data_IF_565204379997
#
_entry.id   IF_565204379997
#
_cell.length_a   1.000
_cell.length_b   1.000
_cell.length_c   1.000
_cell.angle_alpha   90.00
_cell.angle_beta   90.00
_cell.angle_gamma   90.00
#
_symmetry.space_group_name_H-M   'P 1'
#
loop_
_entity.id
_entity.type
_entity.pdbx_description
1 polymer ?
#
# COMPACT_ATOMS: atom_id res chain seq x y z
N UNK A 1 12.45 40.31 -1.69
CA UNK A 1 12.67 38.67 -2.86
C UNK A 1 13.33 39.12 -3.53
N UNK A 2 13.69 40.14 -4.41
CA UNK A 2 14.54 40.44 -5.44
C UNK A 2 15.99 40.68 -4.81
N UNK A 3 16.15 41.13 -3.77
CA UNK A 3 17.75 41.61 -3.24
C UNK A 3 17.99 40.35 -2.51
N UNK A 4 16.87 39.34 -2.47
CA UNK A 4 17.39 37.98 -1.87
C UNK A 4 18.00 37.26 -2.80
N UNK A 5 17.23 36.95 -4.03
CA UNK A 5 17.62 36.27 -5.65
C UNK A 5 18.75 37.04 -5.98
N UNK A 6 19.09 38.35 -5.79
CA UNK A 6 20.53 39.05 -6.19
C UNK A 6 21.41 38.15 -5.68
N UNK A 7 21.40 37.64 -4.08
CA UNK A 7 22.59 37.66 -2.96
C UNK A 7 22.54 36.30 -3.17
N UNK A 8 22.24 35.77 -4.22
CA UNK A 8 22.19 34.17 -4.19
C UNK A 8 21.20 33.42 -3.21
N UNK A 9 20.40 33.78 -2.68
CA UNK A 9 19.65 33.11 -1.71
C UNK A 9 18.69 31.73 -2.11
N UNK A 10 18.51 31.88 -3.57
CA UNK A 10 18.01 31.04 -4.78
C UNK A 10 19.01 30.22 -5.13
N UNK A 11 19.95 30.39 -5.38
CA UNK A 11 21.55 29.73 -5.98
C UNK A 11 20.94 27.61 -5.91
N UNK A 12 21.35 27.60 -7.32
CA UNK A 12 20.89 25.97 -7.23
C UNK A 12 21.76 24.77 -6.08
N UNK A 13 20.79 24.70 -5.28
CA UNK A 13 21.21 23.56 -4.05
C UNK A 13 22.09 21.69 -5.30
N UNK A 14 23.27 21.60 -4.52
CA UNK A 14 23.84 20.37 -5.45
C UNK A 14 23.91 19.35 -4.56
N UNK A 15 23.00 18.09 -4.72
CA UNK A 15 22.79 17.26 -3.27
C UNK A 15 23.75 16.41 -3.39
N UNK A 16 24.90 16.45 -3.85
CA UNK A 16 26.37 16.44 -3.56
C UNK A 16 27.12 17.07 -2.98
N UNK A 17 26.69 18.21 -2.24
CA UNK A 17 27.66 19.47 -1.73
C UNK A 17 26.57 19.96 -0.94
N UNK A 18 25.48 18.98 -0.28
CA UNK A 18 24.29 19.74 0.31
C UNK A 18 25.11 19.95 1.92
N UNK A 19 25.14 21.36 2.42
CA UNK A 19 25.14 21.59 3.24
C UNK A 19 24.02 21.68 4.65
N UNK A 20 24.08 20.55 5.56
CA UNK A 20 23.02 19.39 6.42
C UNK A 20 23.45 20.46 7.11
N UNK A 21 24.13 21.48 7.62
CA UNK A 21 23.78 22.52 8.67
C UNK A 21 22.92 23.69 8.57
N UNK A 22 22.92 23.93 7.33
CA UNK A 22 22.35 25.29 6.61
C UNK A 22 20.59 25.07 6.47
N UNK A 23 19.91 25.60 7.79
CA UNK A 23 18.42 25.00 7.82
C UNK A 23 17.80 26.11 6.68
N UNK A 24 18.17 26.87 6.34
CA UNK A 24 17.42 27.62 5.28
C UNK A 24 16.49 27.09 4.14
N UNK A 25 17.48 26.21 3.78
CA UNK A 25 16.09 25.34 2.51
C UNK A 25 15.31 24.78 3.50
N UNK A 26 15.22 24.18 4.42
CA UNK A 26 14.36 23.31 5.35
C UNK A 26 13.06 24.14 5.75
N UNK A 27 13.84 25.34 5.87
CA UNK A 27 12.36 26.62 6.50
C UNK A 27 11.77 27.12 5.23
N UNK A 28 12.68 27.13 4.42
CA UNK A 28 11.58 27.76 3.20
C UNK A 28 10.51 26.22 2.87
N UNK A 29 11.54 24.96 2.42
CA UNK A 29 10.29 23.96 2.74
C UNK A 29 8.89 23.71 3.60
N UNK A 30 8.98 24.42 4.21
CA UNK A 30 8.36 24.39 6.07
C UNK A 30 7.31 25.50 5.53
N UNK A 31 7.95 26.42 4.95
CA UNK A 31 7.18 27.88 4.80
C UNK A 31 5.97 27.41 3.58
N UNK A 32 6.64 27.01 2.47
CA UNK A 32 5.89 27.07 1.29
C UNK A 32 4.88 25.88 1.20
N UNK A 33 5.14 24.65 1.94
CA UNK A 33 4.14 23.36 2.34
C UNK A 33 3.37 24.12 3.21
N UNK A 34 3.40 24.78 4.42
CA UNK A 34 2.08 25.37 5.12
C UNK A 34 1.96 26.62 4.23
N UNK A 35 2.04 27.38 3.10
CA UNK A 35 1.58 27.99 2.54
C UNK A 35 0.51 27.92 1.61
N UNK A 36 0.70 26.77 0.79
CA UNK A 36 -0.22 25.98 0.33
C UNK A 36 -1.39 25.71 1.09
N UNK A 37 -1.40 25.72 2.19
CA UNK A 37 -2.63 25.54 2.93
C UNK A 37 -3.44 26.50 3.46
N UNK A 38 -2.67 27.68 3.66
CA UNK A 38 -3.39 28.84 4.60
C UNK A 38 -3.97 30.11 3.33
N UNK A 39 -3.93 29.35 2.14
CA UNK A 39 -4.35 30.34 1.18
C UNK A 39 -5.65 30.64 1.33
N UNK A 40 -5.75 32.63 1.11
CA UNK A 40 -7.07 33.42 1.54
C UNK A 40 -7.93 32.78 0.63
N UNK A 41 -8.78 32.17 1.03
CA UNK A 41 -10.03 31.85 0.06
C UNK A 41 -10.90 32.97 -0.40
N UNK A 42 -10.60 33.89 -0.03
CA UNK A 42 -11.45 35.40 -0.77
C UNK A 42 -10.96 36.31 -0.39
N UNK A 43 -9.65 36.67 0.64
CA UNK A 43 -9.55 38.07 1.18
C UNK A 43 -8.07 38.55 0.41
N UNK A 44 -8.70 39.50 -0.38
CA UNK A 44 -7.94 40.75 -0.71
C UNK A 44 -6.82 41.18 0.73
N UNK A 45 -5.93 40.84 1.10
CA UNK A 45 -5.15 41.55 2.97
C UNK A 45 -4.96 42.44 2.02
N UNK A 46 -4.67 44.15 2.62
CA UNK A 46 -4.25 44.89 2.75
C UNK A 46 -3.15 45.29 3.64
N UNK A 47 -2.25 45.26 2.70
CA UNK A 47 -1.05 45.11 3.07
C UNK A 47 -0.29 46.84 3.99
N UNK A 48 -1.01 47.43 4.30
CA UNK A 48 -0.93 48.47 4.67
C UNK A 48 -1.12 48.10 6.19
N UNK A 49 -1.91 46.72 6.44
CA UNK A 49 -1.45 46.11 8.02
C UNK A 49 0.07 45.84 8.56
N UNK A 50 0.31 46.34 9.66
CA UNK A 50 1.91 46.02 10.23
C UNK A 50 1.66 45.02 10.52
N UNK A 51 1.04 44.19 10.50
CA UNK A 51 0.98 42.36 10.97
C UNK A 51 1.36 41.20 10.26
N UNK A 52 2.09 41.51 9.38
CA UNK A 52 2.54 40.77 8.37
C UNK A 52 4.28 40.60 9.20
N UNK A 53 4.37 39.70 11.06
CA UNK A 53 5.51 40.00 11.29
C UNK A 53 6.47 39.25 11.11
N UNK A 54 6.05 37.94 10.02
CA UNK A 54 7.21 36.97 9.49
C UNK A 54 7.10 36.25 7.98
N UNK A 55 8.37 35.82 7.61
CA UNK A 55 8.14 35.52 6.45
C UNK A 55 6.83 34.20 5.99
N UNK A 56 7.23 33.63 7.08
CA UNK A 56 6.22 32.46 6.94
C UNK A 56 4.23 32.88 6.48
N UNK A 57 4.25 33.97 7.38
CA UNK A 57 2.99 34.84 7.09
C UNK A 57 2.90 35.58 6.14
N UNK A 58 3.81 35.88 5.14
CA UNK A 58 3.80 36.79 4.33
C UNK A 58 3.87 35.84 2.54
N UNK A 59 3.92 34.32 3.15
CA UNK A 59 4.15 33.56 2.29
C UNK A 59 3.14 33.10 0.77
N UNK A 60 2.09 33.11 1.37
CA UNK A 60 0.85 32.51 0.95
C UNK A 60 0.24 33.85 -0.22
N UNK A 61 0.62 34.98 0.37
CA UNK A 61 0.47 36.08 -0.78
C UNK A 61 1.44 36.17 -2.15
N UNK A 62 2.64 35.90 -1.94
CA UNK A 62 3.99 36.52 -2.70
C UNK A 62 4.13 34.74 -3.54
N UNK A 63 3.91 33.57 -2.85
CA UNK A 63 3.98 32.01 -3.28
C UNK A 63 4.23 32.31 -4.93
N UNK A 64 3.24 32.39 -6.27
CA UNK A 64 3.65 32.57 -7.10
C UNK A 64 4.67 33.33 -7.81
N UNK A 65 4.91 34.46 -7.13
CA UNK A 65 6.36 35.15 -7.67
C UNK A 65 7.48 34.67 -6.96
N UNK A 66 7.22 33.83 -6.42
CA UNK A 66 8.82 32.91 -6.20
C UNK A 66 8.94 31.71 -5.99
N UNK A 67 7.56 30.93 -6.74
CA UNK A 67 7.37 29.64 -7.20
C UNK A 67 8.90 29.13 -8.22
N UNK A 68 9.29 30.19 -9.52
CA UNK A 68 10.23 29.94 -10.00
C UNK A 68 12.00 30.07 -9.65
N UNK A 69 11.64 31.30 -8.59
CA UNK A 69 13.20 30.93 -7.55
C UNK A 69 13.05 29.77 -6.99
N UNK A 70 12.24 29.04 -6.71
CA UNK A 70 11.98 28.32 -5.36
C UNK A 70 12.69 27.19 -6.15
N UNK A 71 11.16 26.88 -7.30
CA UNK A 71 11.91 25.42 -8.37
C UNK A 71 13.42 25.96 -8.85
N UNK A 72 13.46 26.98 -9.15
CA UNK A 72 15.57 26.81 -9.84
C UNK A 72 16.27 26.74 -9.08
N UNK A 73 15.99 27.05 -7.60
CA UNK A 73 17.28 26.78 -5.96
C UNK A 73 17.08 25.19 -6.26
N UNK A 74 15.72 24.77 -6.00
CA UNK A 74 15.60 22.89 -6.19
C UNK A 74 15.85 22.38 -7.46
N UNK A 75 16.51 22.67 -8.42
CA UNK A 75 16.46 22.34 -9.70
C UNK A 75 17.29 20.98 -10.04
N UNK A 76 18.37 20.16 -9.09
CA UNK A 76 18.96 19.11 -8.96
C UNK A 76 18.22 18.15 -8.82
N UNK A 77 16.95 18.81 -7.63
CA UNK A 77 15.85 17.71 -7.34
C UNK A 77 14.87 17.17 -8.19
N UNK A 78 14.54 18.51 -9.26
CA UNK A 78 13.69 17.76 -10.07
C UNK A 78 13.97 17.27 -11.37
N UNK A 79 15.25 16.71 -11.61
CA UNK A 79 15.47 15.70 -12.73
C UNK A 79 14.75 15.01 -13.32
N UNK A 80 13.35 14.77 -12.87
CA UNK A 80 12.44 13.40 -13.19
C UNK A 80 11.94 14.24 -14.15
N UNK A 81 11.48 13.47 -15.23
CA UNK A 81 10.67 13.87 -16.71
C UNK A 81 9.19 13.98 -16.11
N UNK A 82 8.77 13.69 -15.25
CA UNK A 82 7.51 14.09 -14.79
C UNK A 82 7.58 15.82 -14.79
N UNK A 83 8.31 16.08 -14.15
CA UNK A 83 8.28 17.73 -13.33
C UNK A 83 8.65 18.62 -15.05
N UNK A 84 9.20 18.06 -15.61
CA UNK A 84 9.22 19.19 -16.75
C UNK A 84 7.92 19.30 -17.64
N UNK A 85 6.80 18.38 -17.44
CA UNK A 85 5.74 18.96 -18.38
C UNK A 85 5.11 20.24 -17.71
N UNK A 86 4.81 21.00 -18.60
CA UNK A 86 4.15 22.42 -18.90
C UNK A 86 2.85 21.85 -18.42
N UNK A 87 2.17 20.86 -18.21
CA UNK A 87 0.59 21.18 -17.75
C UNK A 87 0.63 21.30 -16.17
N UNK A 88 1.43 20.75 -15.55
CA UNK A 88 1.50 19.90 -14.20
C UNK A 88 1.43 21.58 -13.71
N UNK A 89 0.80 22.05 -12.82
CA UNK A 89 0.56 22.53 -12.16
C UNK A 89 2.22 23.10 -10.81
N UNK A 90 2.24 24.82 -10.99
CA UNK A 90 3.32 25.22 -10.35
C UNK A 90 3.36 24.54 -8.63
N UNK A 91 2.24 24.61 -8.19
CA UNK A 91 1.61 24.36 -7.00
C UNK A 91 2.49 22.21 -6.61
N UNK A 92 2.05 21.63 -7.29
CA UNK A 92 1.86 20.55 -7.41
C UNK A 92 3.83 20.46 -7.56
N UNK A 93 4.15 20.39 -8.67
CA UNK A 93 5.95 21.01 -9.12
C UNK A 93 6.32 21.14 -7.51
N UNK A 94 5.89 22.34 -6.85
CA UNK A 94 7.12 22.63 -5.66
C UNK A 94 6.91 21.14 -4.65
N UNK A 95 5.68 21.45 -4.28
CA UNK A 95 5.35 19.61 -3.61
C UNK A 95 6.24 18.94 -3.69
N UNK A 96 6.15 18.31 -4.62
CA UNK A 96 7.11 17.06 -5.22
C UNK A 96 8.36 16.96 -4.89
N UNK A 97 9.16 18.50 -5.72
CA UNK A 97 10.35 18.63 -5.68
C UNK A 97 10.71 19.40 -4.09
N UNK A 98 10.09 19.66 -3.07
CA UNK A 98 9.91 19.88 -1.38
C UNK A 98 9.92 18.56 -0.77
N UNK A 99 9.17 17.52 -1.28
CA UNK A 99 9.16 16.22 -1.10
C UNK A 99 10.50 15.49 -1.44
N UNK A 100 11.15 15.61 -2.47
CA UNK A 100 12.26 14.85 -2.72
C UNK A 100 13.51 15.66 -1.94
N UNK A 101 13.41 16.97 -1.85
CA UNK A 101 14.00 17.64 -1.17
C UNK A 101 14.62 17.41 0.68
N UNK A 102 13.40 17.00 1.19
CA UNK A 102 13.50 16.99 2.41
C UNK A 102 13.58 14.98 2.46
N UNK A 103 13.10 13.92 1.44
CA UNK A 103 13.71 13.03 1.36
C UNK A 103 15.54 12.76 1.39
N UNK A 104 16.15 13.53 0.10
CA UNK A 104 16.91 13.82 0.28
C UNK A 104 17.45 14.17 1.33
N UNK A 105 17.27 14.87 2.49
CA UNK A 105 18.00 15.57 3.74
C UNK A 105 17.87 14.42 4.66
N UNK A 106 16.40 13.54 4.73
CA UNK A 106 16.62 12.63 5.68
C UNK A 106 17.65 11.38 5.71
N UNK A 107 18.00 11.16 4.26
CA UNK A 107 19.17 9.90 4.07
C UNK A 107 20.22 10.33 4.67
N UNK A 108 21.08 11.62 4.72
CA UNK A 108 22.34 12.25 5.31
C UNK A 108 22.03 11.87 6.39
N UNK A 109 23.09 11.38 7.00
CA UNK A 109 24.28 10.86 8.66
C UNK A 109 23.94 12.51 9.07
N UNK A 110 22.81 12.75 9.80
CA UNK A 110 22.47 14.07 11.00
C UNK A 110 22.08 13.85 12.13
N UNK A 111 22.43 15.04 13.06
CA UNK A 111 21.85 14.97 14.21
C UNK A 111 20.03 14.51 14.27
N UNK A 112 19.86 13.91 15.25
CA UNK A 112 18.13 13.34 15.60
C UNK A 112 17.42 15.00 15.38
N UNK A 113 17.75 15.99 15.89
CA UNK A 113 16.64 17.17 15.48
C UNK A 113 16.51 17.27 13.90
N UNK A 114 17.00 17.23 12.96
CA UNK A 114 16.66 17.61 11.35
C UNK A 114 16.01 16.67 10.89
N UNK A 115 15.98 15.12 11.52
CA UNK A 115 15.04 13.94 11.23
C UNK A 115 14.01 14.16 12.01
N UNK A 116 13.36 14.47 13.06
CA UNK A 116 12.56 15.16 13.48
C UNK A 116 11.47 15.61 12.80
N UNK A 117 12.46 17.32 12.30
CA UNK A 117 11.41 17.88 11.75
C UNK A 117 11.14 17.67 10.77
N UNK A 118 11.79 17.72 9.89
CA UNK A 118 11.52 16.24 8.26
C UNK A 118 10.23 15.46 8.52
N UNK A 119 10.90 14.85 9.41
CA UNK A 119 9.57 13.48 9.74
C UNK A 119 7.98 14.43 10.19
N UNK A 120 8.49 14.99 10.88
CA UNK A 120 6.98 16.29 10.97
C UNK A 120 6.32 16.74 10.09
N UNK A 121 7.38 17.76 9.35
CA UNK A 121 6.72 18.29 8.23
C UNK A 121 6.48 17.61 7.23
N UNK A 122 6.97 16.22 6.67
CA UNK A 122 6.11 15.26 5.88
C UNK A 122 5.35 14.89 6.11
N UNK A 123 4.96 14.74 7.82
CA UNK A 123 3.78 14.06 8.46
C UNK A 123 2.55 14.83 8.34
N UNK A 124 2.87 16.22 8.68
CA UNK A 124 1.84 17.50 8.74
C UNK A 124 1.38 17.90 6.93
N UNK A 125 2.35 17.46 5.97
CA UNK A 125 1.76 17.29 4.60
C UNK A 125 0.76 16.32 4.27
N UNK A 126 1.33 15.03 4.34
CA UNK A 126 0.32 13.67 4.33
C UNK A 126 -0.90 14.21 5.17
N UNK A 127 -0.88 14.59 6.08
CA UNK A 127 -2.12 14.26 6.46
C UNK A 127 -3.29 15.97 6.02
N UNK A 128 -2.56 16.79 5.38
CA UNK A 128 -3.16 17.35 4.34
C UNK A 128 -3.37 16.68 3.43
N UNK A 129 -3.05 16.28 2.57
CA UNK A 129 -2.90 15.55 1.02
C UNK A 129 -4.16 14.58 1.61
N UNK A 130 -4.46 13.86 2.63
CA UNK A 130 -5.91 13.14 3.14
C UNK A 130 -7.00 13.80 3.43
N UNK A 131 -7.05 15.24 3.29
CA UNK A 131 -7.82 15.80 3.45
C UNK A 131 -8.84 16.22 2.02
N UNK A 132 -10.22 15.84 1.84
CA UNK A 132 -10.65 16.03 0.86
C UNK A 132 -11.48 17.28 0.69
N UNK A 133 -11.02 18.31 1.54
CA UNK A 133 -11.31 19.55 1.15
C UNK A 133 -10.51 20.43 0.48
N UNK A 134 -9.19 19.82 0.71
CA UNK A 134 -7.48 20.51 -0.04
C UNK A 134 -7.52 19.89 -1.39
N UNK A 135 -7.48 18.46 -1.68
CA UNK A 135 -6.97 18.14 -3.08
C UNK A 135 -8.39 18.19 -3.58
N UNK A 136 -7.91 19.03 -5.45
CA UNK A 136 -8.71 18.79 -6.40
C UNK A 136 -9.62 17.94 -5.93
N UNK A 137 -11.15 18.04 -5.92
CA UNK A 137 -12.15 16.63 -6.31
C UNK A 137 -11.29 16.26 -7.80
N UNK A 138 -11.18 16.45 -8.74
CA UNK A 138 -10.82 16.17 -10.32
C UNK A 138 -9.51 16.27 -10.48
N UNK A 139 -8.47 15.93 -9.77
CA UNK A 139 -6.71 15.86 -10.27
C UNK A 139 -6.73 14.84 -11.77
N UNK A 140 -5.95 15.80 -12.20
CA UNK A 140 -5.26 15.36 -13.44
C UNK A 140 -4.59 14.04 -13.34
N UNK A 141 -5.09 12.91 -13.94
CA UNK A 141 -3.76 11.47 -14.33
C UNK A 141 -2.27 11.92 -14.16
N UNK A 142 -1.93 13.39 -14.42
CA UNK A 142 -0.35 14.00 -14.55
C UNK A 142 -0.02 14.34 -13.11
N UNK A 143 -0.75 14.81 -12.53
CA UNK A 143 -1.19 15.42 -11.08
C UNK A 143 -1.00 14.29 -10.27
N UNK A 144 -1.84 13.43 -10.38
CA UNK A 144 -1.55 11.61 -9.17
C UNK A 144 -0.10 10.74 -10.22
N UNK A 145 -0.18 10.62 -11.19
CA UNK A 145 1.31 10.03 -11.08
C UNK A 145 2.51 11.25 -10.57
N UNK A 146 2.44 12.35 -10.47
CA UNK A 146 3.73 13.21 -9.96
C UNK A 146 3.66 12.71 -8.42
N UNK A 147 2.25 13.06 -7.73
CA UNK A 147 2.27 12.85 -6.30
C UNK A 147 2.51 11.29 -6.17
N UNK A 148 2.09 10.10 -6.85
CA UNK A 148 2.35 8.49 -6.50
C UNK A 148 4.03 8.73 -6.38
N UNK A 149 4.84 9.43 -7.14
CA UNK A 149 6.26 9.19 -7.12
C UNK A 149 6.60 9.86 -6.10
N UNK A 150 6.40 10.96 -5.35
CA UNK A 150 6.55 11.72 -4.40
C UNK A 150 6.27 10.87 -3.50
N UNK A 151 5.06 10.30 -3.41
CA UNK A 151 4.93 9.44 -1.96
C UNK A 151 5.78 8.06 -2.01
N UNK A 152 6.28 7.46 -2.94
CA UNK A 152 7.17 6.43 -2.99
C UNK A 152 8.65 6.76 -2.70
N UNK A 153 8.99 8.06 -3.00
CA UNK A 153 10.00 8.32 -2.65
C UNK A 153 9.89 8.35 -0.81
N UNK A 154 9.19 9.12 0.00
CA UNK A 154 8.77 8.94 1.22
C UNK A 154 8.41 7.32 1.48
N UNK A 155 8.08 6.83 0.98
CA UNK A 155 7.84 5.41 1.71
C UNK A 155 8.92 4.61 1.46
N UNK A 156 9.99 5.01 0.63
CA UNK A 156 11.41 4.39 0.31
C UNK A 156 12.26 4.99 1.79
N UNK A 157 11.86 6.28 2.13
CA UNK A 157 12.94 7.43 2.79
C UNK A 157 12.60 6.21 4.12
N UNK A 158 11.67 6.32 4.29
CA UNK A 158 11.17 5.69 5.65
C UNK A 158 11.51 4.01 5.98
N UNK A 159 11.80 3.75 4.69
CA UNK A 159 12.56 2.25 5.28
C UNK A 159 14.06 2.07 5.30
N UNK A 160 13.97 3.55 5.03
CA UNK A 160 15.58 3.29 5.43
C UNK A 160 16.34 2.88 6.59
N UNK A 161 17.66 2.40 6.61
CA UNK A 161 17.94 1.66 7.59
C UNK A 161 19.10 2.53 8.87
N UNK A 162 18.54 4.22 8.53
CA UNK A 162 18.83 5.26 9.33
C UNK A 162 17.86 5.77 10.32
N UNK A 163 16.47 5.08 10.01
CA UNK A 163 15.48 5.41 10.73
C UNK A 163 14.76 3.66 11.38
N UNK A 164 15.39 3.39 11.24
CA UNK A 164 14.92 1.65 11.29
C UNK A 164 14.75 1.44 12.75
N UNK A 165 13.50 1.81 13.55
CA UNK A 165 12.63 1.67 14.74
C UNK A 165 12.58 2.62 15.02
N UNK A 166 12.36 4.49 14.31
CA UNK A 166 11.73 5.81 15.25
C UNK A 166 10.18 5.16 14.75
N UNK A 167 8.92 5.11 15.99
CA UNK A 167 7.78 5.10 15.80
C UNK A 167 7.19 6.21 14.67
N UNK A 168 7.39 7.51 14.97
CA UNK A 168 7.47 8.44 13.85
C UNK A 168 7.19 8.61 12.57
N UNK A 169 8.43 7.70 11.83
CA UNK A 169 8.30 7.41 10.53
C UNK A 169 8.04 6.00 10.62
N UNK A 170 7.87 5.13 11.44
CA UNK A 170 6.46 4.02 10.99
C UNK A 170 5.47 4.66 10.34
N UNK A 171 4.56 5.57 11.50
CA UNK A 171 3.39 6.50 11.09
C UNK A 171 3.23 7.34 9.92
N UNK A 172 4.31 8.06 9.82
CA UNK A 172 4.75 8.94 8.66
C UNK A 172 4.07 7.23 7.51
N UNK A 173 5.05 6.39 7.31
CA UNK A 173 5.17 5.88 6.11
C UNK A 173 3.81 4.96 5.68
N UNK A 174 3.34 4.31 7.04
CA UNK A 174 1.72 4.37 6.85
C UNK A 174 0.78 4.80 6.53
N UNK A 175 0.53 6.03 7.16
CA UNK A 175 -0.11 7.34 6.76
C UNK A 175 0.35 7.79 5.11
N UNK A 176 1.22 8.19 4.96
CA UNK A 176 1.77 7.72 3.73
C UNK A 176 1.00 6.87 2.17
N UNK A 177 1.33 5.73 2.98
CA UNK A 177 0.81 4.19 2.08
C UNK A 177 -1.12 4.40 1.74
N UNK A 178 -1.77 5.70 2.76
CA UNK A 178 -2.86 5.78 2.88
C UNK A 178 -3.23 6.39 2.07
N UNK A 179 -2.72 7.41 1.42
CA UNK A 179 -2.35 8.37 0.96
C UNK A 179 -2.39 8.16 -0.78
N UNK A 180 -1.13 6.81 -0.88
CA UNK A 180 -0.90 6.60 -1.79
C UNK A 180 -2.16 5.69 -2.48
N UNK A 181 -2.57 4.78 -1.63
CA UNK A 181 -3.72 4.18 -1.90
C UNK A 181 -5.07 4.40 -2.78
N UNK A 182 -4.98 6.18 -2.25
CA UNK A 182 -6.59 6.62 -2.62
C UNK A 182 -6.02 7.07 -4.14
N UNK A 183 -4.80 7.67 -4.23
CA UNK A 183 -4.12 8.16 -5.68
C UNK A 183 -4.33 6.71 -6.50
N UNK A 184 -3.40 5.32 -6.40
CA UNK A 184 -3.29 4.56 -6.77
C UNK A 184 -4.57 4.27 -7.52
N UNK A 185 -6.20 3.80 -6.39
CA UNK A 185 -7.17 4.08 -7.15
C UNK A 185 -7.46 4.27 -8.40
N UNK A 186 -7.26 5.39 -8.33
CA UNK A 186 -7.47 6.80 -9.66
C UNK A 186 -6.51 6.26 -11.07
N UNK A 187 -5.36 6.04 -10.70
CA UNK A 187 -4.47 5.90 -11.82
C UNK A 187 -3.37 4.60 -11.24
N UNK A 188 -3.76 3.61 -11.47
CA UNK A 188 -2.73 2.06 -11.07
C UNK A 188 -1.99 1.83 -12.05
N UNK A 189 -2.03 2.78 -12.96
CA UNK A 189 -0.77 2.68 -13.98
C UNK A 189 0.41 3.94 -13.41
N UNK A 190 0.34 4.28 -12.94
CA UNK A 190 1.39 5.00 -12.22
C UNK A 190 2.10 4.55 -11.41
N UNK A 191 1.93 3.49 -10.42
CA UNK A 191 2.12 2.81 -9.60
C UNK A 191 3.63 2.14 -10.20
N UNK A 192 5.13 2.62 -8.95
CA UNK A 192 6.18 2.17 -9.76
C UNK A 192 6.76 0.61 -9.49
N UNK A 193 7.42 -0.27 -9.79
CA UNK A 193 7.84 -1.37 -9.35
C UNK A 193 8.87 -1.51 -8.02
N UNK A 194 9.49 -0.04 -7.88
CA UNK A 194 9.97 -0.31 -6.59
C UNK A 194 9.16 0.46 -5.47
N UNK A 195 8.27 1.28 -5.70
CA UNK A 195 7.13 1.61 -4.64
C UNK A 195 6.38 0.61 -4.73
N UNK A 196 6.19 0.03 -4.90
CA UNK A 196 5.22 -1.20 -4.74
C UNK A 196 6.42 -2.05 -4.10
N UNK A 197 7.71 -2.77 -4.33
CA UNK A 197 8.47 -3.17 -3.76
C UNK A 197 8.62 -2.96 -2.09
N UNK A 198 8.73 -1.07 -1.86
CA UNK A 198 8.85 -0.72 -0.29
C UNK A 198 7.61 -0.75 0.24
N UNK A 199 6.89 -0.94 -0.58
CA UNK A 199 5.00 -1.15 0.45
C UNK A 199 5.29 -2.63 0.71
N UNK A 200 5.60 -3.49 0.03
CA UNK A 200 5.84 -4.92 0.58
C UNK A 200 6.72 -5.30 1.54
N UNK A 201 8.10 -4.47 1.54
CA UNK A 201 9.06 -4.43 2.74
C UNK A 201 8.16 -3.86 3.78
N UNK A 202 7.56 -2.66 3.65
CA UNK A 202 7.08 -1.97 4.97
C UNK A 202 5.70 -3.19 5.31
N UNK A 203 5.07 -3.98 4.81
CA UNK A 203 4.39 -4.77 5.22
C UNK A 203 5.02 -5.60 6.05
N UNK A 204 5.80 -6.35 5.47
CA UNK A 204 7.08 -7.67 6.23
C UNK A 204 7.29 -7.19 7.30
N UNK A 205 7.82 -5.90 7.12
CA UNK A 205 8.58 -5.27 8.38
C UNK A 205 7.71 -4.82 9.13
N UNK A 206 6.69 -4.86 9.31
CA UNK A 206 5.15 -3.93 10.07
C UNK A 206 4.33 -5.43 10.89
N UNK A 207 4.27 -6.73 10.34
CA UNK A 207 3.41 -7.33 9.67
C UNK A 207 2.60 -7.39 11.45
N UNK A 208 3.23 -7.75 12.54
CA UNK A 208 2.75 -8.25 13.66
C UNK A 208 2.50 -6.65 14.30
N UNK A 209 2.67 -5.86 13.84
CA UNK A 209 3.23 -4.70 14.64
C UNK A 209 1.40 -3.86 14.61
N UNK A 210 1.22 -3.86 15.69
CA UNK A 210 -0.55 -2.47 16.01
C UNK A 210 -0.31 -1.08 16.19
N UNK A 211 -1.56 -0.75 15.89
CA UNK A 211 -1.59 0.64 15.60
C UNK A 211 -3.40 0.82 15.54
N UNK A 212 -4.03 1.96 16.98
CA UNK A 212 -5.28 2.02 16.86
C UNK A 212 -6.12 1.14 16.52
N UNK A 213 -6.05 -0.53 17.14
CA UNK A 213 -6.77 -1.48 17.07
C UNK A 213 -6.62 -2.15 15.60
N UNK A 214 -5.84 -2.00 14.74
CA UNK A 214 -5.50 -2.27 13.04
C UNK A 214 -3.87 -2.29 13.07
N UNK A 215 -3.76 -3.89 12.24
CA UNK A 215 -2.57 -4.23 11.60
C UNK A 215 -1.94 -3.32 10.92
N UNK A 216 -0.70 -2.32 11.27
CA UNK A 216 -0.11 -1.71 10.21
C UNK A 216 0.02 -1.93 8.84
N UNK A 217 0.54 -3.11 8.84
CA UNK A 217 0.54 -4.21 7.04
C UNK A 217 -0.35 -3.97 6.61
N UNK A 218 -1.92 -3.79 7.54
CA UNK A 218 -3.00 -4.43 6.31
C UNK A 218 -3.46 -3.19 5.24
N UNK A 219 -2.83 -1.68 5.92
CA UNK A 219 -2.72 -0.90 4.24
C UNK A 219 -2.23 -1.05 3.19
N UNK A 220 -0.97 -2.19 3.38
CA UNK A 220 -0.37 -2.24 2.12
C UNK A 220 -1.14 -3.54 1.66
N UNK A 221 -1.37 -4.65 2.52
CA UNK A 221 -2.59 -5.54 1.89
C UNK A 221 -3.59 -5.20 1.55
N UNK A 222 -4.22 -4.37 1.71
CA UNK A 222 -5.81 -3.36 0.82
C UNK A 222 -5.34 -2.89 0.04
N UNK A 223 -4.37 -2.65 -0.87
CA UNK A 223 -3.60 -1.58 -1.77
C UNK A 223 -2.97 -2.90 -2.77
N UNK A 224 -2.23 -3.48 -2.60
CA UNK A 224 -1.92 -5.14 -3.50
C UNK A 224 -3.31 -5.36 -3.66
N UNK A 225 -4.30 -6.17 -2.60
CA UNK A 225 -5.61 -6.53 -3.07
C UNK A 225 -6.22 -5.93 -4.10
N UNK A 226 -6.27 -4.69 -3.96
CA UNK A 226 -6.99 -3.48 -5.01
C UNK A 226 -5.66 -3.89 -6.14
N UNK A 227 -4.96 -3.28 -6.54
CA UNK A 227 -4.01 -3.83 -7.98
C UNK A 227 -3.85 -5.30 -8.26
N UNK A 228 -4.29 -6.07 -7.74
CA UNK A 228 -4.15 -7.61 -8.06
C UNK A 228 -5.20 -7.36 -8.62
N UNK A 229 -6.66 -7.38 -8.27
CA UNK A 229 -8.35 -7.45 -8.68
C UNK A 229 -7.96 -6.47 -9.87
N UNK A 230 -7.53 -6.00 -10.40
CA UNK A 230 -7.47 -4.67 -10.92
C UNK A 230 -6.58 -5.39 -12.40
N UNK A 231 -6.07 -6.65 -11.95
CA UNK A 231 -4.71 -6.97 -13.00
C UNK A 231 -3.72 -6.20 -13.26
N UNK A 232 -3.14 -5.49 -12.59
CA UNK A 232 -1.80 -4.46 -12.44
C UNK A 232 -0.70 -5.54 -12.72
N UNK A 233 0.09 -6.03 -13.96
CA UNK A 233 1.30 -6.59 -14.16
C UNK A 233 2.17 -6.28 -12.78
N UNK A 234 2.77 -5.03 -12.84
CA UNK A 234 3.59 -4.90 -11.17
C UNK A 234 3.10 -5.42 -10.04
N UNK A 235 1.88 -5.41 -9.83
CA UNK A 235 1.86 -6.31 -8.54
C UNK A 235 1.67 -7.53 -8.19
N UNK A 236 1.65 -8.22 -9.23
CA UNK A 236 1.85 -9.50 -9.26
C UNK A 236 3.29 -10.15 -9.48
N UNK A 237 3.68 -9.38 -10.17
CA UNK A 237 5.42 -9.34 -9.74
C UNK A 237 5.82 -8.63 -8.68
N UNK A 238 5.56 -7.77 -7.70
CA UNK A 238 6.30 -7.54 -6.95
C UNK A 238 5.46 -8.57 -5.14
N UNK A 239 4.38 -9.36 -5.87
CA UNK A 239 3.76 -10.28 -4.77
C UNK A 239 4.92 -11.94 -4.88
N UNK A 240 4.82 -11.76 -6.45
CA UNK A 240 5.91 -12.51 -6.55
C UNK A 240 7.67 -12.75 -5.88
N UNK A 241 8.43 -11.93 -5.75
CA UNK A 241 9.81 -11.25 -6.13
C UNK A 241 10.22 -11.27 -4.28
N UNK A 242 8.57 -10.46 -4.10
CA UNK A 242 8.95 -10.39 -2.55
C UNK A 242 8.40 -11.66 -1.60
N UNK A 243 8.00 -12.58 -2.30
CA UNK A 243 7.93 -13.86 -1.51
C UNK A 243 6.74 -14.31 -1.12
N UNK A 244 5.63 -12.80 -1.49
CA UNK A 244 4.55 -12.95 0.05
C UNK A 244 3.83 -14.12 0.31
N UNK A 245 3.78 -15.21 -0.36
CA UNK A 245 3.02 -16.40 -0.26
C UNK A 245 3.86 -17.29 1.14
N UNK A 246 5.63 -17.33 0.75
CA UNK A 246 6.41 -17.77 1.61
C UNK A 246 6.80 -17.12 3.40
N UNK A 247 6.48 -16.08 2.99
CA UNK A 247 6.71 -15.08 4.12
C UNK A 247 5.17 -15.33 5.19
N UNK A 248 4.15 -15.38 4.53
CA UNK A 248 3.01 -15.42 5.32
C UNK A 248 2.68 -16.79 5.85
N UNK A 249 3.15 -17.46 5.12
CA UNK A 249 3.62 -19.06 5.47
C UNK A 249 3.93 -19.40 6.71
N UNK A 250 4.57 -18.39 7.30
CA UNK A 250 5.08 -18.34 8.33
C UNK A 250 4.95 -17.27 9.55
N UNK A 251 4.13 -16.52 9.48
CA UNK A 251 3.78 -15.67 10.40
C UNK A 251 2.49 -15.61 10.69
N UNK A 252 1.54 -15.03 11.51
CA UNK A 252 0.19 -14.74 11.60
C UNK A 252 -0.89 -14.52 11.08
N UNK A 253 -1.89 -14.96 10.63
CA UNK A 253 -3.02 -14.49 9.20
C UNK A 253 -3.70 -13.47 9.14
N UNK A 254 -3.41 -12.24 8.73
CA UNK A 254 -4.30 -11.39 9.14
C UNK A 254 -5.59 -11.36 8.24
N UNK A 255 -6.64 -10.97 8.32
CA UNK A 255 -7.67 -10.48 7.52
C UNK A 255 -7.57 -9.96 6.33
N UNK A 256 -6.73 -9.06 5.83
CA UNK A 256 -6.05 -8.46 5.18
C UNK A 256 -5.49 -9.21 3.70
N UNK A 257 -4.85 -10.01 4.53
CA UNK A 257 -4.22 -11.23 3.65
C UNK A 257 -4.69 -12.28 3.12
N UNK A 258 -5.84 -12.15 3.63
CA UNK A 258 -7.44 -13.20 2.68
C UNK A 258 -7.88 -12.97 1.52
N UNK A 259 -8.00 -11.51 1.63
CA UNK A 259 -8.39 -10.92 0.99
C UNK A 259 -7.21 -10.56 -0.64
N UNK A 260 -6.14 -10.02 -0.50
CA UNK A 260 -4.79 -9.98 -1.08
C UNK A 260 -4.40 -11.49 -1.65
N UNK A 261 -4.45 -12.39 -1.22
CA UNK A 261 -3.88 -13.82 -1.65
C UNK A 261 -5.05 -14.34 -2.79
N UNK A 262 -6.45 -14.17 -2.00
CA UNK A 262 -7.74 -14.22 -2.93
C UNK A 262 -7.96 -13.14 -4.38
N UNK A 263 -7.30 -11.86 -4.34
CA UNK A 263 -7.06 -11.00 -5.37
C UNK A 263 -6.22 -11.92 -6.13
N UNK A 264 -4.79 -12.40 -5.62
CA UNK A 264 -3.90 -12.57 -6.35
C UNK A 264 -4.02 -14.18 -6.97
N UNK A 265 -4.74 -15.16 -6.37
CA UNK A 265 -4.86 -16.42 -7.42
C UNK A 265 -5.93 -16.54 -8.33
N UNK A 266 -6.85 -15.55 -8.08
CA UNK A 266 -8.30 -15.19 -8.80
C UNK A 266 -7.73 -14.40 -10.08
N UNK A 267 -6.81 -13.12 -9.79
CA UNK A 267 -6.00 -12.40 -10.89
C UNK A 267 -5.28 -13.57 -11.69
N UNK A 268 -4.59 -14.78 -11.66
CA UNK A 268 -4.08 -15.36 -12.32
C UNK A 268 -5.01 -15.94 -13.11
N UNK A 269 -5.65 -16.94 -12.79
CA UNK A 269 -6.57 -17.47 -13.15
C UNK A 269 -7.46 -17.06 -14.13
N UNK A 270 -7.64 -15.14 -13.84
CA UNK A 270 -8.60 -14.53 -15.23
C UNK A 270 -7.52 -14.47 -16.40
N UNK A 271 -6.21 -13.85 -15.87
CA UNK A 271 -5.22 -14.03 -16.70
C UNK A 271 -5.11 -15.47 -17.88
N UNK A 272 -5.18 -16.05 -16.88
CA UNK A 272 -4.74 -17.69 -17.30
C UNK A 272 -5.77 -18.33 -18.64
N UNK A 273 -7.20 -17.74 -18.57
CA UNK A 273 -8.60 -17.54 -18.81
C UNK A 273 -8.69 -16.77 -19.86
N UNK A 274 -8.00 -16.15 -20.44
CA UNK A 274 -7.53 -14.89 -21.33
C UNK A 274 -8.23 -14.00 -21.08
N UNK A 275 -8.91 -13.45 -19.89
CA UNK A 275 -10.19 -12.85 -19.71
C UNK A 275 -9.49 -11.33 -19.09
N UNK A 276 -7.80 -10.80 -19.33
CA UNK A 276 -7.45 -9.44 -19.11
C UNK A 276 -6.60 -9.38 -18.86
N UNK A 277 -5.10 -9.20 -19.66
CA UNK A 277 -3.91 -9.69 -18.73
C UNK A 277 -2.58 -8.99 -19.42
N UNK A 278 -1.84 -8.10 -19.70
CA UNK A 278 -0.99 -7.35 -20.53
C UNK A 278 0.60 -8.42 -19.89
N UNK A 279 0.17 -9.08 -19.05
CA UNK A 279 1.32 -10.30 -18.94
C UNK A 279 1.89 -11.75 -19.70
N UNK A 280 3.00 -11.41 -20.03
CA UNK A 280 3.27 -12.80 -20.41
C UNK A 280 3.15 -14.12 -20.41
N UNK A 281 3.36 -15.22 -21.29
CA UNK A 281 2.91 -16.21 -20.92
C UNK A 281 4.54 -16.95 -19.85
N UNK A 282 4.92 -16.52 -20.21
CA UNK A 282 6.37 -17.06 -19.16
C UNK A 282 6.28 -16.15 -17.77
N UNK A 283 6.09 -15.34 -17.23
CA UNK A 283 5.59 -14.75 -16.30
C UNK A 283 4.41 -15.26 -16.07
N UNK A 284 3.37 -15.27 -16.74
CA UNK A 284 2.03 -16.05 -15.89
C UNK A 284 2.36 -17.57 -15.56
N UNK A 285 3.41 -18.16 -16.31
CA UNK A 285 4.18 -19.80 -15.70
C UNK A 285 4.78 -19.60 -14.47
N UNK A 286 5.23 -18.32 -14.37
CA UNK A 286 6.02 -18.26 -13.03
C UNK A 286 5.01 -18.44 -12.01
N UNK A 287 4.18 -17.52 -11.49
CA UNK A 287 3.23 -17.63 -10.98
C UNK A 287 2.12 -18.61 -10.90
N UNK A 288 2.03 -19.44 -11.78
CA UNK A 288 1.37 -20.73 -11.41
C UNK A 288 2.56 -22.00 -11.32
N UNK A 289 3.82 -22.34 -11.20
CA UNK A 289 4.60 -22.80 -10.64
C UNK A 289 5.03 -22.40 -9.26
N UNK A 290 4.62 -21.11 -8.89
CA UNK A 290 5.21 -20.55 -7.57
C UNK A 290 3.78 -21.47 -6.86
N UNK A 291 2.58 -21.47 -7.52
CA UNK A 291 1.72 -22.09 -6.33
C UNK A 291 1.38 -23.67 -6.72
N UNK A 292 2.09 -24.54 -7.82
CA UNK A 292 2.59 -25.60 -7.48
C UNK A 292 4.05 -25.93 -6.27
N UNK A 293 4.39 -25.16 -5.64
CA UNK A 293 5.67 -25.26 -4.85
C UNK A 293 4.38 -25.60 -3.65
N UNK A 294 4.45 -26.86 -3.21
CA UNK A 294 3.48 -27.52 -2.01
C UNK A 294 3.58 -26.62 -0.85
N UNK A 295 4.74 -25.92 -0.32
CA UNK A 295 4.17 -25.04 0.66
C UNK A 295 3.88 -23.81 0.41
N UNK A 296 3.71 -23.29 -0.70
CA UNK A 296 3.34 -22.31 -0.85
C UNK A 296 1.60 -22.34 -1.15
N UNK A 297 1.54 -23.70 -1.93
CA UNK A 297 -0.34 -24.16 -2.05
C UNK A 297 -0.62 -24.37 -0.51
N UNK A 298 -0.09 -24.65 0.40
CA UNK A 298 -0.19 -24.96 1.88
C UNK A 298 -0.79 -23.67 2.28
N UNK A 299 -0.27 -22.90 2.23
CA UNK A 299 0.24 -21.59 2.54
C UNK A 299 -1.24 -20.71 2.22
N UNK A 300 -1.44 -20.67 0.95
CA UNK A 300 -2.54 -20.40 -0.07
C UNK A 300 -4.18 -20.44 0.45
N UNK A 301 -4.32 -22.27 0.48
CA UNK A 301 -4.98 -22.99 0.66
C UNK A 301 -5.13 -22.66 1.95
N UNK A 302 -4.95 -22.54 3.28
CA UNK A 302 -5.13 -22.41 4.82
C UNK A 302 -5.37 -20.61 4.79
N UNK A 303 -5.24 -20.04 4.64
CA UNK A 303 -5.16 -18.24 4.20
C UNK A 303 -6.55 -18.57 4.16
N UNK A 304 -6.70 -18.78 2.42
CA UNK A 304 -7.90 -18.95 2.42
C UNK A 304 -9.16 -19.82 2.66
N UNK A 305 -8.70 -20.43 3.45
CA UNK A 305 -9.67 -21.45 4.30
C UNK A 305 -10.18 -20.72 5.82
N UNK A 306 -9.58 -19.58 5.91
CA UNK A 306 -9.91 -18.82 6.77
C UNK A 306 -10.73 -17.66 6.70
N UNK A 307 -12.21 -18.12 7.47
CA UNK A 307 -13.39 -16.67 6.83
C UNK A 307 -13.01 -15.96 8.16
N UNK A 308 -13.91 -14.08 6.87
CA UNK A 308 -13.89 -13.32 7.92
C UNK A 308 -14.42 -13.45 8.96
N UNK A 309 -14.97 -12.30 9.59
CA UNK A 309 -15.96 -12.14 10.78
C UNK A 309 -17.39 -12.50 10.57
N UNK A 310 -17.01 -12.45 9.32
CA UNK A 310 -18.50 -13.30 8.68
C UNK A 310 -18.76 -14.20 7.74
N UNK A 311 -19.00 -15.44 8.47
CA UNK A 311 -18.06 -16.68 8.02
C UNK A 311 -19.05 -16.70 6.50
N UNK A 312 -18.36 -16.03 5.70
CA UNK A 312 -18.97 -16.55 4.01
C UNK A 312 -18.19 -17.29 3.52
N UNK A 313 -19.32 -18.49 3.77
CA UNK A 313 -18.63 -20.51 2.67
C UNK A 313 -18.54 -20.03 1.45
N UNK A 314 -19.72 -18.72 0.78
CA UNK A 314 -19.53 -18.72 -0.61
C UNK A 314 -18.35 -18.48 -1.20
N UNK A 315 -17.14 -17.43 -0.46
CA UNK A 315 -16.30 -16.28 -0.52
C UNK A 315 -14.85 -18.01 -0.74
N UNK A 316 -15.26 -18.69 0.60
CA UNK A 316 -13.89 -19.42 0.87
C UNK A 316 -14.51 -20.86 -0.40
N UNK A 317 -15.39 -21.13 -0.71
CA UNK A 317 -15.99 -21.74 -1.96
C UNK A 317 -15.34 -21.20 -3.02
N UNK A 318 -15.84 -20.08 -3.58
CA UNK A 318 -15.14 -19.28 -4.49
C UNK A 318 -13.79 -19.94 -4.64
N UNK A 319 -13.01 -19.15 -4.07
CA UNK A 319 -11.23 -18.83 -3.59
C UNK A 319 -10.55 -20.55 -3.49
N UNK A 320 -11.15 -21.35 -2.83
CA UNK A 320 -10.47 -23.06 -3.00
C UNK A 320 -10.91 -23.46 -4.06
N UNK A 321 -11.92 -23.20 -5.06
CA UNK A 321 -11.81 -23.87 -6.07
C UNK A 321 -11.39 -23.00 -7.45
N UNK A 322 -10.99 -21.69 -7.10
CA UNK A 322 -9.87 -21.15 -8.14
C UNK A 322 -8.76 -21.33 -7.74
N UNK A 323 -8.28 -21.63 -6.73
CA UNK A 323 -7.08 -22.41 -6.36
C UNK A 323 -6.64 -23.53 -6.93
N UNK A 324 -7.98 -24.37 -7.13
CA UNK A 324 -8.16 -26.38 -7.30
C UNK A 324 -7.74 -26.26 -9.00
N UNK A 325 -8.35 -25.19 -9.82
CA UNK A 325 -8.23 -24.85 -10.78
C UNK A 325 -6.94 -24.37 -11.60
N UNK A 326 -6.38 -23.48 -10.83
CA UNK A 326 -5.03 -23.25 -11.10
C UNK A 326 -4.16 -24.22 -11.00
N UNK A 327 -3.83 -25.05 -10.04
CA UNK A 327 -3.05 -26.27 -9.83
C UNK A 327 -3.76 -27.87 -9.90
N UNK A 328 -4.34 -28.14 -10.97
CA UNK A 328 -5.49 -29.10 -11.44
C UNK A 328 -4.24 -30.33 -10.86
N UNK A 329 -4.97 -31.48 -10.30
CA UNK A 329 -3.93 -32.73 -10.13
C UNK A 329 -2.58 -33.18 -9.69
N UNK A 330 -2.29 -31.92 -8.53
CA UNK A 330 -1.42 -31.99 -8.35
C UNK A 330 -0.97 -32.84 -6.97
N UNK A 331 0.45 -33.47 -7.14
CA UNK A 331 0.68 -33.98 -5.99
C UNK A 331 0.95 -33.99 -4.89
N UNK A 332 1.48 -32.29 -4.84
CA UNK A 332 1.10 -31.39 -3.59
C UNK A 332 -0.32 -31.40 -2.99
N UNK A 333 -1.55 -31.41 -3.52
CA UNK A 333 -2.76 -31.61 -2.75
C UNK A 333 -2.80 -32.56 -1.90
N UNK A 334 -2.06 -34.21 -1.76
CA UNK A 334 -1.99 -35.02 -0.55
C UNK A 334 -1.51 -34.15 0.07
N UNK A 335 0.15 -33.61 0.18
CA UNK A 335 0.27 -32.87 1.48
C UNK A 335 -0.49 -32.07 1.67
N UNK A 336 -1.26 -31.16 0.87
CA UNK A 336 -1.96 -30.15 1.90
C UNK A 336 -2.71 -30.63 2.40
N UNK A 337 -3.64 -31.67 1.51
CA UNK A 337 -4.98 -31.92 2.40
C UNK A 337 -4.36 -32.49 4.28
N UNK A 338 -3.38 -33.33 3.87
CA UNK A 338 -2.95 -34.19 5.22
C UNK A 338 -2.12 -32.75 6.24
N UNK A 339 -1.46 -31.70 6.19
CA UNK A 339 -1.41 -31.01 6.60
C UNK A 339 -3.01 -29.77 7.01
N UNK A 340 -3.61 -29.78 6.63
CA UNK A 340 -4.95 -29.19 6.74
C UNK A 340 -5.73 -30.17 7.71
N UNK A 341 -5.94 -31.37 7.66
CA UNK A 341 -6.31 -31.83 8.53
C UNK A 341 -5.67 -32.24 9.87
N UNK A 342 -4.39 -31.87 9.49
CA UNK A 342 -3.23 -31.95 11.27
C UNK A 342 -3.94 -30.33 11.57
N UNK A 343 -3.92 -29.39 11.26
CA UNK A 343 -4.36 -28.13 11.73
C UNK A 343 -5.93 -28.17 12.68
N UNK A 344 -6.42 -29.21 11.78
CA UNK A 344 -7.79 -29.38 12.47
C UNK A 344 -8.14 -30.70 13.43
N UNK A 345 -7.63 -31.53 13.23
CA UNK A 345 -6.67 -32.54 14.21
C UNK A 345 -5.91 -32.16 15.98
N UNK A 346 -5.14 -31.41 15.28
CA UNK A 346 -4.34 -31.02 16.24
C UNK A 346 -4.71 -30.59 17.55
N UNK A 347 -4.38 -31.42 18.80
CA UNK A 347 -4.61 -30.81 20.36
C UNK A 347 -3.29 -29.58 20.62
N UNK A 348 -2.40 -29.48 19.98
CA UNK A 348 -1.37 -28.56 20.42
C UNK A 348 -1.88 -26.99 19.77
N UNK A 349 -2.58 -27.02 19.24
CA UNK A 349 -3.49 -25.54 18.74
C UNK A 349 -2.49 -24.25 18.72
N UNK A 350 -1.21 -24.76 18.55
CA UNK A 350 -0.15 -23.78 18.37
C UNK A 350 -0.20 -22.48 16.96
N UNK A 351 -0.71 -23.51 15.92
CA UNK A 351 -0.89 -22.59 14.69
C UNK A 351 -2.32 -21.40 14.52
N UNK A 352 -3.18 -22.13 15.89
CA UNK A 352 -4.69 -20.81 16.68
C UNK A 352 -4.22 -20.31 17.56
N UNK A 353 -3.22 -20.66 18.46
CA UNK A 353 -2.80 -19.67 19.83
C UNK A 353 -1.79 -18.17 19.08
N UNK A 354 -1.29 -18.44 18.19
CA UNK A 354 -0.56 -17.54 17.73
C UNK A 354 -1.94 -16.48 16.51
N UNK A 355 -3.06 -16.90 16.07
CA UNK A 355 -4.11 -16.05 15.25
C UNK A 355 -4.82 -15.34 16.32
N UNK A 356 -4.78 -14.19 15.61
CA UNK A 356 -5.38 -12.97 16.58
C UNK A 356 -6.97 -12.43 15.90
N UNK A 357 -7.99 -12.83 17.07
CA UNK A 357 -9.31 -11.57 15.57
C UNK A 357 -9.53 -10.30 16.27
N UNK A 358 -10.09 -9.74 15.57
CA UNK A 358 -10.41 -8.20 15.88
C UNK A 358 -11.99 -8.48 16.75
N UNK A 359 -11.88 -8.17 17.82
CA UNK A 359 -13.02 -8.53 18.52
C UNK A 359 -13.65 -6.77 19.54
N UNK A 360 -14.85 -6.66 19.55
CA UNK A 360 -15.37 -6.11 20.70
C UNK A 360 -15.32 -6.32 22.01
N UNK A 361 -14.26 -6.25 23.03
CA UNK A 361 -14.81 -6.74 23.99
C UNK A 361 -14.65 -5.56 25.33
N UNK A 362 -16.15 -5.66 25.76
CA UNK A 362 -16.54 -4.49 26.08
C UNK A 362 -16.56 -3.45 25.86
N UNK A 363 -16.11 -2.21 26.36
CA UNK A 363 -15.54 -0.95 25.90
C UNK A 363 -14.21 -0.92 25.04
N UNK A 364 -13.66 -1.74 25.20
CA UNK A 364 -12.25 -1.78 24.33
C UNK A 364 -12.51 -2.77 23.30
N UNK A 365 -11.87 -2.06 21.91
CA UNK A 365 -11.55 -2.42 20.62
C UNK A 365 -10.66 -3.32 20.60
N UNK A 366 -10.02 -4.16 20.12
CA UNK A 366 -8.56 -5.03 19.85
C UNK A 366 -8.63 -6.45 19.35
N UNK A 367 -7.10 -6.51 18.94
CA UNK A 367 -7.16 -8.05 18.66
C UNK A 367 -6.75 -9.03 19.77
N UNK A 368 -7.47 -10.24 20.35
CA UNK A 368 -7.50 -11.26 20.91
C UNK A 368 -7.18 -12.31 20.57
N UNK A 369 -6.32 -13.00 20.94
CA UNK A 369 -6.25 -14.60 20.60
C UNK A 369 -7.84 -14.99 20.75
N UNK A 370 -7.63 -16.12 19.85
CA UNK A 370 -8.60 -17.14 19.53
C UNK A 370 -9.42 -17.23 20.87
N UNK A 371 -10.46 -17.77 21.28
CA UNK A 371 -11.11 -18.01 22.55
C UNK A 371 -11.58 -19.65 21.59
N UNK A 372 -11.87 -20.50 22.67
CA UNK A 372 -12.10 -22.04 21.44
C UNK A 372 -13.50 -21.76 21.06
N UNK A 373 -14.35 -21.50 21.07
CA UNK A 373 -15.21 -21.38 20.22
C UNK A 373 -15.17 -20.79 18.87
N UNK A 374 -13.59 -19.70 18.70
CA UNK A 374 -13.49 -19.10 17.24
C UNK A 374 -12.56 -20.18 16.95
N UNK A 375 -11.55 -20.81 17.56
CA UNK A 375 -10.83 -21.72 17.41
C UNK A 375 -11.48 -22.68 16.58
N UNK A 376 -12.57 -23.38 16.81
CA UNK A 376 -13.34 -24.58 16.69
C UNK A 376 -14.20 -23.73 15.13
N UNK A 377 -14.70 -22.61 14.81
CA UNK A 377 -15.32 -21.97 14.51
C UNK A 377 -14.32 -21.71 12.86
N UNK A 378 -12.74 -21.34 13.05
CA UNK A 378 -11.64 -21.13 11.87
C UNK A 378 -11.46 -22.70 11.75
N UNK A 379 -11.62 -24.34 12.63
CA UNK A 379 -11.50 -25.67 11.85
C UNK A 379 -12.54 -26.12 11.12
N UNK A 380 -13.74 -25.08 11.36
CA UNK A 380 -15.08 -25.73 10.86
C UNK A 380 -15.22 -25.74 9.39
N UNK A 381 -14.17 -23.88 9.17
CA UNK A 381 -13.99 -23.20 7.95
C UNK A 381 -12.78 -23.73 6.98
N UNK A 382 -11.75 -24.46 7.64
CA UNK A 382 -11.07 -25.51 7.49
C UNK A 382 -11.34 -26.61 6.57
N UNK A 383 -11.99 -27.49 7.58
CA UNK A 383 -13.19 -28.52 7.34
C UNK A 383 -13.95 -28.57 6.01
N UNK A 384 -14.86 -27.40 6.05
CA UNK A 384 -15.28 -26.90 4.70
C UNK A 384 -14.39 -26.78 3.44
N UNK A 385 -13.38 -26.45 3.58
CA UNK A 385 -12.54 -26.04 2.74
C UNK A 385 -11.87 -27.50 1.96
N UNK A 386 -11.57 -28.24 2.53
CA UNK A 386 -11.33 -29.54 2.72
C UNK A 386 -12.40 -30.43 1.57
N UNK A 387 -13.75 -30.20 2.14
CA UNK A 387 -14.69 -30.81 1.33
C UNK A 387 -15.11 -30.00 0.02
N UNK A 388 -14.84 -28.69 -0.20
CA UNK A 388 -14.71 -28.23 -1.86
C UNK A 388 -13.78 -28.71 -2.47
N UNK A 389 -12.70 -28.95 -2.05
CA UNK A 389 -11.38 -29.71 -2.65
C UNK A 389 -11.85 -30.89 -3.22
N UNK A 390 -12.05 -31.77 -2.46
CA UNK A 390 -12.35 -33.08 -2.84
C UNK A 390 -14.07 -33.28 -3.28
N UNK A 391 -14.54 -32.53 -3.01
CA UNK A 391 -16.02 -32.40 -4.07
C UNK A 391 -15.42 -31.42 -5.59
N UNK A 392 -14.35 -30.93 -5.65
CA UNK A 392 -14.07 -30.19 -6.68
C UNK A 392 -13.28 -31.83 -7.76
N UNK A 393 -11.97 -32.18 -7.37
CA UNK A 393 -11.49 -33.56 -8.00
C UNK A 393 -12.40 -34.98 -7.66
N UNK A 394 -13.27 -35.22 -6.81
CA UNK A 394 -14.07 -36.05 -7.25
C UNK A 394 -14.91 -36.04 -7.88
N UNK A 395 -15.84 -34.76 -8.26
CA UNK A 395 -16.63 -34.40 -9.32
C UNK A 395 -16.01 -34.38 -10.89
N UNK A 396 -14.75 -34.44 -11.07
CA UNK A 396 -13.90 -34.33 -12.16
C UNK A 396 -13.70 -35.81 -12.66
N UNK A 397 -14.18 -36.76 -11.82
CA UNK A 397 -13.18 -38.56 -11.98
C UNK A 397 -14.79 -39.05 -12.20
N UNK A 398 -16.41 -38.34 -12.30
CA UNK A 398 -17.15 -38.40 -12.99
C UNK A 398 -17.97 -37.90 -14.74
N UNK A 399 -17.03 -36.81 -14.64
CA UNK A 399 -17.56 -35.73 -16.21
C UNK A 399 -16.11 -36.56 -17.38
N UNK A 400 -15.94 -37.56 -16.85
CA UNK A 400 -15.14 -38.08 -18.55
C UNK A 400 -16.44 -38.66 -19.42
N UNK A 401 -17.53 -38.39 -19.09
CA UNK A 401 -19.07 -38.50 -20.14
C UNK A 401 -19.18 -37.08 -20.52
N UNK A 402 -19.19 -36.86 -21.55
CA UNK A 402 -19.65 -35.62 -22.43
C UNK A 402 -19.75 -34.15 -22.01
N UNK A 403 -19.66 -33.11 -22.60
CA UNK A 403 -20.00 -32.13 -21.91
C UNK A 403 -21.57 -31.64 -23.05
N UNK A 404 -22.01 -31.51 -22.31
CA UNK A 404 -23.16 -30.04 -22.16
C UNK A 404 -23.86 -30.41 -20.98
N UNK A 405 -24.27 -28.67 -20.71
CA UNK A 405 -25.11 -27.68 -19.96
C UNK A 405 -23.87 -27.55 -18.72
N UNK A 406 -23.08 -26.14 -19.13
CA UNK A 406 -22.78 -25.65 -18.13
C UNK A 406 -24.30 -24.03 -17.93
N UNK A 407 -24.60 -24.42 -16.73
CA UNK A 407 -25.88 -23.42 -16.67
C UNK A 407 -25.25 -22.11 -16.26
N UNK A 408 -25.33 -21.19 -16.48
CA UNK A 408 -25.23 -19.53 -16.44
C UNK A 408 -25.95 -19.07 -14.80
N UNK A 409 -25.02 -19.05 -13.86
CA UNK A 409 -25.79 -17.93 -12.63
C UNK A 409 -25.22 -16.86 -12.53
N UNK A 410 -26.41 -15.73 -12.68
CA UNK A 410 -26.26 -13.98 -12.56
C UNK A 410 -25.51 -13.55 -11.23
N UNK A 411 -24.04 -12.92 -11.54
CA UNK A 411 -23.90 -11.95 -10.51
C UNK A 411 -24.64 -11.12 -10.04
N UNK A 412 -25.09 -10.70 -8.66
CA UNK A 412 -25.36 -9.65 -7.95
C UNK A 412 -24.51 -9.05 -7.02
N UNK A 413 -24.34 -7.93 -7.33
CA UNK A 413 -23.65 -6.88 -6.55
C UNK A 413 -23.64 -7.10 -5.29
N UNK A 414 -22.54 -6.56 -4.76
CA UNK A 414 -22.85 -5.64 -3.02
C UNK A 414 -21.28 -4.92 -2.97
N UNK A 415 -21.52 -3.36 -3.53
CA UNK A 415 -20.84 -2.66 -3.13
C UNK A 415 -21.69 -1.44 -1.87
N UNK A 416 -20.74 -1.44 -1.17
CA UNK A 416 -21.04 -0.69 0.06
C UNK A 416 -21.16 -1.26 1.52
N UNK A 417 -20.29 -0.46 2.42
CA UNK A 417 -20.27 0.20 3.74
C UNK A 417 -18.92 -0.02 4.21
N UNK A 418 -18.30 1.44 3.94
CA UNK A 418 -17.86 2.17 5.29
C UNK A 418 -17.38 3.35 4.76
N UNK A 419 -18.11 3.84 5.30
CA UNK A 419 -18.22 5.54 5.44
C UNK A 419 -18.09 5.78 7.00
#
# INVERSE_FOLDING_TARGET
>A
MQCAAERGAFNSLDPAKDDHTNMFPLHLCSAILDSFYTLPKDETQNFDSPLVLDFKDALPYFLYKICNNVLGMFSEFSNHSSLSDPSLPQSVKLIVVAIKFLCHRSSLPESTMSHTTICQLLSAMILKLNDADYWPKDPTSQEDTALIMALEDIISACLSPLHNMESDWIDLCHDTIKVYYSLAFEAPSACSLSGLQSIADFMIRCWDQTKDHSYRSDTGCRLFTYLLKKHTPIAFTVFYESQCLLFLGNHTFHKASVSMVSAYITGILAMQQGSNGAMDAESLQQHIDCLYNPQNQFTACSILAMSDIFHDQTAVHKDITALAQLCPQDAAWEECYRKLDDLVQGKDGEFFSKQLKWQKSGESYGYFPLHADHIEAEKEDIRFAIHVLHDFFNGREHTMASPDSLSEWHLIDCIHHFL
#
